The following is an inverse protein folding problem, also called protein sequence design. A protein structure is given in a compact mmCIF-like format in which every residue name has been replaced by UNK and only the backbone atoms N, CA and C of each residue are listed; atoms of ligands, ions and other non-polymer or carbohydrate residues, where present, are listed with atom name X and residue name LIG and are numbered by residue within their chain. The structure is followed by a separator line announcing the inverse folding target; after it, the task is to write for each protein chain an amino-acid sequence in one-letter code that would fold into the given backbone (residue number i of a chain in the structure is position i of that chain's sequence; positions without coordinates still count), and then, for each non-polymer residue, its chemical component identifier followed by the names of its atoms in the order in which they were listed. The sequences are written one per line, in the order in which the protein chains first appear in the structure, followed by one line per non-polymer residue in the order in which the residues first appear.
data_IF_350983506018
#
_entry.id   IF_350983506018
#
_cell.length_a   1.000
_cell.length_b   1.000
_cell.length_c   1.000
_cell.angle_alpha   90.00
_cell.angle_beta   90.00
_cell.angle_gamma   90.00
#
_symmetry.space_group_name_H-M   'P 1'
#
loop_
_entity.id
_entity.type
_entity.pdbx_description
1 polymer ?
#
# COMPACT_ATOMS: atom_id res chain seq x y z
N UNK A 1 26.11 -10.03 4.54
CA UNK A 1 26.32 -9.30 5.97
C UNK A 1 27.38 -10.05 6.70
N UNK A 2 27.73 -11.24 6.70
CA UNK A 2 28.45 -12.19 7.65
C UNK A 2 30.06 -11.53 7.20
N UNK A 3 29.87 -11.77 6.18
CA UNK A 3 31.74 -11.70 5.21
C UNK A 3 32.21 -9.63 5.62
N UNK A 4 30.91 -8.91 5.48
CA UNK A 4 31.06 -7.35 5.80
C UNK A 4 31.36 -7.40 7.12
N UNK A 5 30.88 -7.96 8.34
CA UNK A 5 31.62 -8.11 9.86
C UNK A 5 32.74 -8.49 10.10
N UNK A 6 33.28 -9.54 9.53
CA UNK A 6 34.33 -10.33 9.35
C UNK A 6 35.47 -9.49 9.32
N UNK A 7 34.95 -8.73 7.39
CA UNK A 7 36.05 -7.96 7.11
C UNK A 7 36.42 -6.71 8.08
N UNK A 8 35.52 -6.22 9.21
CA UNK A 8 35.62 -5.00 9.29
C UNK A 8 35.10 -4.09 8.85
N UNK A 9 34.10 -3.91 7.74
CA UNK A 9 33.84 -3.50 6.55
C UNK A 9 32.44 -2.61 7.07
N UNK A 10 31.61 -3.87 7.82
CA UNK A 10 31.12 -3.16 9.21
C UNK A 10 31.33 -3.01 10.56
N UNK A 11 31.01 -2.31 11.51
CA UNK A 11 31.39 -1.98 12.42
C UNK A 11 30.53 -3.29 13.69
N UNK A 12 29.46 -3.70 12.99
CA UNK A 12 28.57 -4.42 13.83
C UNK A 12 26.80 -4.60 12.85
N UNK A 13 26.21 -5.46 13.30
CA UNK A 13 24.50 -5.18 13.02
C UNK A 13 23.89 -6.05 14.49
N UNK A 14 22.41 -5.41 14.11
CA UNK A 14 20.88 -5.85 14.92
C UNK A 14 20.41 -6.38 13.78
N UNK A 15 19.62 -7.20 13.95
CA UNK A 15 18.75 -8.39 12.91
C UNK A 15 17.85 -8.75 14.04
N UNK A 16 16.73 -8.38 13.20
CA UNK A 16 15.39 -9.25 14.05
C UNK A 16 14.59 -9.69 13.42
N UNK A 17 14.66 -10.09 11.94
CA UNK A 17 13.89 -10.62 10.66
C UNK A 17 15.17 -11.72 10.34
N UNK A 18 14.47 -13.18 9.80
CA UNK A 18 15.86 -14.14 9.44
C UNK A 18 15.02 -14.66 8.13
N UNK A 19 15.94 -15.12 6.89
CA UNK A 19 15.26 -15.85 5.67
C UNK A 19 14.77 -17.44 6.34
N UNK A 20 15.32 -17.77 7.39
CA UNK A 20 14.57 -19.37 8.27
C UNK A 20 13.86 -18.77 9.87
N UNK A 21 13.17 -18.83 10.12
CA UNK A 21 12.92 -18.64 11.02
C UNK A 21 12.16 -20.16 11.97
N UNK A 22 12.56 -20.46 13.52
CA UNK A 22 11.76 -21.32 14.20
C UNK A 22 10.13 -21.08 14.21
N UNK A 23 9.66 -22.01 14.14
CA UNK A 23 8.22 -22.42 13.93
C UNK A 23 7.59 -22.28 15.27
N UNK A 24 8.24 -22.54 16.14
CA UNK A 24 7.88 -22.63 16.98
C UNK A 24 9.45 -22.86 18.62
N UNK A 25 9.17 -22.68 19.55
CA UNK A 25 9.79 -22.61 20.73
C UNK A 25 11.17 -24.14 20.62
N UNK A 26 10.30 -24.84 20.48
CA UNK A 26 11.23 -26.64 20.40
C UNK A 26 12.14 -26.56 18.87
N UNK A 27 11.85 -25.62 18.03
CA UNK A 27 13.16 -25.87 16.82
C UNK A 27 14.59 -24.78 17.25
N UNK A 28 15.78 -25.13 16.67
CA UNK A 28 16.65 -24.76 16.85
C UNK A 28 16.83 -23.19 16.25
N UNK A 29 16.96 -22.32 16.51
CA UNK A 29 17.36 -20.69 15.83
C UNK A 29 18.94 -21.17 15.21
N UNK A 30 18.66 -21.29 13.76
CA UNK A 30 20.22 -20.89 13.56
C UNK A 30 20.55 -19.76 12.03
N UNK A 31 21.41 -19.66 12.77
CA UNK A 31 22.06 -18.58 11.32
C UNK A 31 23.36 -18.18 11.54
N UNK A 32 23.99 -17.83 10.15
CA UNK A 32 25.19 -17.41 10.07
C UNK A 32 25.36 -16.53 10.71
N UNK A 33 25.09 -15.53 11.51
CA UNK A 33 25.34 -14.79 11.61
C UNK A 33 25.44 -14.89 13.47
N UNK A 34 24.87 -16.13 14.06
CA UNK A 34 25.41 -16.91 15.18
C UNK A 34 26.83 -16.22 15.81
N UNK A 35 26.89 -15.67 17.04
CA UNK A 35 28.08 -15.75 17.78
C UNK A 35 29.31 -14.97 17.07
N UNK A 36 28.95 -13.92 15.68
CA UNK A 36 29.95 -12.87 15.64
C UNK A 36 29.93 -11.74 16.19
N UNK A 37 31.18 -11.27 16.41
CA UNK A 37 31.17 -10.41 17.56
C UNK A 37 30.15 -8.75 16.61
N UNK A 38 30.24 -8.08 17.55
CA UNK A 38 29.34 -6.74 17.78
C UNK A 38 28.01 -7.43 16.61
N UNK A 39 26.88 -8.38 17.36
CA UNK A 39 25.79 -8.96 16.96
C UNK A 39 24.84 -8.82 17.50
N UNK A 40 23.84 -8.21 17.65
CA UNK A 40 22.55 -8.74 18.22
C UNK A 40 21.67 -8.71 17.25
N UNK A 41 21.14 -10.07 17.62
CA UNK A 41 20.04 -10.90 17.13
C UNK A 41 18.74 -11.11 17.90
N UNK A 42 17.51 -10.45 17.80
CA UNK A 42 16.52 -11.08 18.70
C UNK A 42 15.24 -11.66 17.81
N UNK A 43 14.43 -11.95 18.64
CA UNK A 43 13.72 -13.17 18.34
C UNK A 43 12.54 -13.28 17.02
N UNK A 44 12.53 -11.80 16.68
CA UNK A 44 11.14 -11.57 15.63
C UNK A 44 9.73 -11.23 16.58
N UNK A 45 9.29 -11.03 17.69
CA UNK A 45 8.65 -10.95 18.74
C UNK A 45 7.13 -9.76 18.20
N UNK A 46 8.22 -8.61 17.79
CA UNK A 46 7.42 -7.70 18.05
C UNK A 46 6.02 -7.42 17.45
N UNK A 47 5.86 -8.44 16.64
CA UNK A 47 4.10 -8.20 16.83
C UNK A 47 3.18 -9.40 17.28
N UNK A 48 4.26 -10.05 18.04
CA UNK A 48 3.65 -11.62 18.72
C UNK A 48 3.17 -10.79 20.52
N UNK A 49 3.92 -10.17 21.36
CA UNK A 49 3.17 -9.84 21.96
C UNK A 49 2.10 -9.39 22.92
N UNK A 50 1.31 -9.70 23.86
CA UNK A 50 -0.07 -10.09 23.89
C UNK A 50 -0.29 -8.17 23.56
N UNK A 51 0.64 -6.75 24.02
CA UNK A 51 -0.08 -5.61 23.56
C UNK A 51 0.18 -5.39 22.56
N UNK A 52 1.04 -5.90 21.15
CA UNK A 52 1.23 -5.62 19.92
C UNK A 52 -0.50 -6.30 19.31
N UNK A 53 -0.91 -7.62 19.58
CA UNK A 53 -1.76 -7.92 19.14
C UNK A 53 -2.72 -7.18 19.40
N UNK A 54 -2.97 -6.41 20.80
CA UNK A 54 -4.46 -5.58 20.78
C UNK A 54 -3.98 -4.32 19.84
N UNK A 55 -3.02 -3.72 19.99
CA UNK A 55 -2.97 -2.53 19.19
C UNK A 55 -3.16 -2.79 17.96
N UNK A 56 -2.61 -3.86 17.09
CA UNK A 56 -2.91 -4.23 15.96
C UNK A 56 -4.28 -4.44 15.81
N UNK A 57 -4.84 -5.17 16.53
CA UNK A 57 -6.24 -5.46 16.66
C UNK A 57 -7.29 -4.23 16.49
N UNK A 58 -6.40 -3.06 16.89
CA UNK A 58 -7.26 -1.88 17.32
C UNK A 58 -6.50 -0.92 16.00
N UNK A 59 -5.36 -0.65 15.41
CA UNK A 59 -5.21 -0.29 14.25
C UNK A 59 -5.98 -0.52 12.87
N UNK A 60 -5.65 -1.71 12.95
CA UNK A 60 -5.56 -2.38 11.86
C UNK A 60 -7.19 -2.42 10.71
N UNK A 61 -7.76 -2.27 11.56
CA UNK A 61 -9.74 -2.49 10.99
C UNK A 61 -9.72 -0.90 11.27
N UNK A 62 -9.72 -0.02 11.61
CA UNK A 62 -9.38 1.33 11.44
C UNK A 62 -9.25 1.62 10.18
N UNK A 63 -7.43 1.42 9.87
CA UNK A 63 -7.10 1.09 8.25
C UNK A 63 -7.47 0.98 7.59
N UNK A 64 -8.61 -0.24 7.69
CA UNK A 64 -8.97 -0.74 6.69
C UNK A 64 -11.04 -0.50 6.24
N UNK A 65 -10.64 0.28 7.47
CA UNK A 65 -12.36 0.97 6.93
C UNK A 65 -12.13 2.67 6.41
N UNK A 66 -10.92 2.61 6.63
CA UNK A 66 -10.34 4.42 6.04
C UNK A 66 -10.68 3.73 5.04
N UNK A 67 -9.59 2.76 4.01
CA UNK A 67 -9.87 2.46 3.23
C UNK A 67 -10.94 2.34 2.21
N UNK A 68 -11.65 1.53 2.96
CA UNK A 68 -12.96 1.17 2.00
C UNK A 68 -14.16 2.41 2.10
N UNK A 69 -13.98 3.59 2.81
CA UNK A 69 -14.73 4.64 2.62
C UNK A 69 -13.97 5.88 2.48
N UNK A 70 -13.14 5.58 2.04
CA UNK A 70 -12.39 6.79 1.44
C UNK A 70 -11.49 6.66 0.68
N UNK A 71 -10.91 5.88 0.39
CA UNK A 71 -9.64 4.91 -0.50
C UNK A 71 -8.45 5.60 -0.12
N UNK A 72 -8.10 5.81 1.29
CA UNK A 72 -6.34 6.32 1.33
C UNK A 72 -6.46 4.63 1.87
N UNK A 73 -4.78 5.37 1.39
CA UNK A 73 -4.22 3.92 1.16
C UNK A 73 -2.61 4.39 2.39
N UNK A 74 -2.86 5.41 3.51
CA UNK A 74 -1.85 5.84 4.27
C UNK A 74 -1.64 4.17 5.28
N UNK A 75 -0.11 4.22 5.18
CA UNK A 75 0.58 3.34 6.05
C UNK A 75 0.49 1.82 5.58
N UNK A 76 -0.07 1.76 4.04
CA UNK A 76 -0.32 0.82 3.16
C UNK A 76 1.83 0.59 2.78
N UNK A 77 1.73 -0.91 2.87
CA UNK A 77 3.67 -1.17 2.16
C UNK A 77 3.01 -1.28 0.73
N UNK A 78 2.04 -2.29 0.48
CA UNK A 78 1.62 -2.56 -1.21
C UNK A 78 1.19 -1.47 -1.99
N UNK A 79 0.67 -0.18 -1.30
CA UNK A 79 -0.38 0.73 -2.80
C UNK A 79 0.78 1.78 -2.12
N UNK A 80 0.76 2.73 -3.36
CA UNK A 80 1.29 3.93 -3.11
C UNK A 80 0.17 4.85 -2.47
N UNK A 81 1.32 5.66 -0.98
CA UNK A 81 0.75 6.34 0.10
C UNK A 81 -0.14 7.37 -0.30
N UNK A 82 -1.38 7.78 -0.48
CA UNK A 82 -2.39 8.33 -0.56
C UNK A 82 -3.01 9.26 0.92
N UNK A 83 -3.45 10.04 1.12
CA UNK A 83 -4.17 10.52 2.38
C UNK A 83 -4.92 11.74 1.74
N UNK A 84 -6.47 11.65 1.25
CA UNK A 84 -7.10 13.02 1.32
C UNK A 84 -8.17 12.92 2.33
N UNK A 85 -8.52 14.55 2.47
CA UNK A 85 -10.08 14.47 3.32
C UNK A 85 -11.17 13.97 2.66
N UNK A 86 -12.23 13.36 3.30
CA UNK A 86 -13.26 13.40 2.55
C UNK A 86 -14.47 14.93 2.44
N UNK A 87 -14.65 14.54 0.60
CA UNK A 87 -15.55 15.91 0.01
C UNK A 87 -16.81 15.74 0.61
N UNK A 88 -17.84 16.08 0.86
CA UNK A 88 -18.96 16.12 1.34
C UNK A 88 -20.12 16.20 0.01
N UNK A 89 -19.56 16.87 -0.84
CA UNK A 89 -20.07 17.24 -2.11
C UNK A 89 -19.89 16.55 -3.80
N UNK A 90 -19.14 15.54 -3.67
CA UNK A 90 -18.36 15.05 -4.60
C UNK A 90 -18.39 13.53 -4.27
N UNK A 91 -18.52 12.78 -5.52
CA UNK A 91 -18.51 11.38 -6.04
C UNK A 91 -16.99 11.38 -6.13
N UNK A 92 -16.29 9.65 -5.43
CA UNK A 92 -15.35 10.04 -5.43
C UNK A 92 -15.20 8.74 -6.29
N UNK A 93 -14.20 8.86 -7.20
CA UNK A 93 -13.62 7.22 -7.92
C UNK A 93 -12.01 6.58 -8.03
N UNK A 94 -12.04 5.50 -7.65
CA UNK A 94 -10.63 4.98 -7.22
C UNK A 94 -10.97 4.30 -8.50
N UNK A 95 -9.12 4.20 -8.92
CA UNK A 95 -8.76 3.58 -10.57
C UNK A 95 -7.32 3.45 -9.51
N UNK A 96 -7.06 1.96 -9.98
CA UNK A 96 -6.04 1.36 -9.68
C UNK A 96 -5.59 0.68 -11.42
N UNK A 97 -4.48 0.91 -11.40
CA UNK A 97 -4.30 0.38 -12.99
C UNK A 97 -2.50 0.06 -12.82
N UNK A 98 -2.45 -0.60 -13.94
CA UNK A 98 -0.39 -0.80 -14.44
C UNK A 98 0.11 0.34 -14.43
N UNK A 99 1.24 0.67 -13.63
CA UNK A 99 2.10 1.85 -14.16
C UNK A 99 2.89 1.98 -15.53
N UNK A 100 2.01 2.36 -16.62
CA UNK A 100 2.35 2.20 -18.27
C UNK A 100 2.02 3.81 -18.25
N UNK A 101 2.51 4.59 -18.85
CA UNK A 101 2.56 5.83 -19.78
C UNK A 101 0.77 5.75 -20.33
N UNK A 102 0.36 7.01 -20.24
CA UNK A 102 -0.95 7.41 -20.90
C UNK A 102 -2.35 7.07 -20.35
N UNK A 103 -1.99 6.07 -19.25
CA UNK A 103 -3.70 5.54 -18.88
C UNK A 103 -4.27 6.93 -17.90
N UNK A 104 -3.66 7.25 -16.83
CA UNK A 104 -4.13 8.94 -17.08
C UNK A 104 -5.34 9.40 -17.64
N UNK A 105 -4.07 10.21 -18.87
CA UNK A 105 -4.74 10.85 -20.31
C UNK A 105 -6.31 10.19 -20.60
N UNK A 106 -6.10 8.69 -20.64
CA UNK A 106 -7.55 8.35 -21.14
C UNK A 106 -8.52 8.23 -19.93
N UNK A 107 -8.20 7.85 -18.73
CA UNK A 107 -9.52 8.48 -17.82
C UNK A 107 -9.57 10.06 -17.78
N UNK A 108 -8.74 10.85 -18.28
CA UNK A 108 -9.60 11.99 -18.53
C UNK A 108 -9.95 12.40 -19.67
N UNK A 109 -10.25 11.74 -20.98
CA UNK A 109 -10.69 11.52 -21.61
C UNK A 109 -11.71 10.81 -22.00
N UNK A 110 -11.80 10.24 -21.26
CA UNK A 110 -13.78 9.36 -20.90
C UNK A 110 -13.99 10.19 -20.15
N UNK A 111 -13.90 11.20 -19.02
CA UNK A 111 -14.52 12.06 -18.15
C UNK A 111 -14.86 12.95 -19.05
N UNK A 112 -14.27 13.68 -20.02
CA UNK A 112 -14.47 14.49 -20.73
C UNK A 112 -15.58 14.91 -21.56
N UNK A 113 -15.19 13.35 -22.01
CA UNK A 113 -16.48 12.39 -22.91
C UNK A 113 -17.74 12.22 -22.42
N UNK A 114 -18.05 12.14 -21.22
CA UNK A 114 -19.33 12.41 -20.42
C UNK A 114 -19.09 13.57 -19.94
N UNK A 115 -18.79 15.05 -20.20
CA UNK A 115 -19.22 16.16 -19.50
C UNK A 115 -18.89 16.08 -18.39
N UNK A 116 -18.01 15.19 -17.96
CA UNK A 116 -18.18 15.03 -16.14
C UNK A 116 -16.50 15.92 -15.36
N UNK A 117 -17.27 16.82 -14.73
CA UNK A 117 -16.31 17.91 -13.99
C UNK A 117 -15.51 17.06 -12.57
N UNK A 118 -14.17 17.61 -13.20
CA UNK A 118 -12.68 16.92 -12.33
C UNK A 118 -12.98 18.29 -10.77
N UNK A 119 -13.01 17.59 -9.81
CA UNK A 119 -13.23 18.69 -9.01
C UNK A 119 -11.65 18.28 -8.24
N UNK A 120 -11.11 17.60 -7.77
CA UNK A 120 -10.01 17.10 -7.41
C UNK A 120 -9.09 15.41 -8.37
N UNK A 121 -8.13 15.47 -8.51
CA UNK A 121 -7.61 14.57 -9.32
C UNK A 121 -6.35 14.11 -8.68
N UNK A 122 -5.74 13.01 -7.85
CA UNK A 122 -4.46 12.55 -7.36
C UNK A 122 -4.09 11.13 -7.77
N UNK A 123 -2.97 11.43 -8.27
CA UNK A 123 -2.03 10.16 -9.07
C UNK A 123 -0.90 9.91 -7.66
N UNK A 124 -0.54 8.64 -7.44
CA UNK A 124 0.80 8.22 -7.06
C UNK A 124 0.78 7.04 -7.84
N UNK A 125 1.93 6.45 -8.11
CA UNK A 125 2.89 5.26 -8.97
C UNK A 125 3.25 4.92 -7.90
N UNK A 126 3.53 3.68 -7.75
CA UNK A 126 5.05 2.71 -7.33
C UNK A 126 5.81 2.38 -8.64
N UNK A 127 6.52 1.23 -8.89
CA UNK A 127 7.58 0.59 -9.84
C UNK A 127 5.98 -0.29 -10.67
N UNK A 128 5.06 -0.81 -10.04
CA UNK A 128 4.05 -1.60 -10.57
C UNK A 128 2.66 -1.06 -11.00
N UNK A 129 2.26 -0.46 -9.96
CA UNK A 129 0.95 0.42 -10.29
C UNK A 129 0.81 1.76 -10.19
N UNK A 130 -0.30 2.37 -10.45
CA UNK A 130 -1.11 3.48 -10.33
C UNK A 130 -1.76 3.55 -9.38
N UNK A 131 -2.32 4.65 -8.65
CA UNK A 131 -3.32 4.53 -7.57
C UNK A 131 -3.71 6.02 -8.08
N UNK A 132 -5.14 6.08 -8.45
CA UNK A 132 -5.96 7.46 -8.80
C UNK A 132 -6.75 7.22 -8.18
N UNK A 133 -7.30 8.46 -7.28
CA UNK A 133 -8.33 9.10 -7.08
C UNK A 133 -8.90 10.38 -7.66
N UNK A 134 -9.90 10.41 -8.03
CA UNK A 134 -10.58 11.64 -8.85
C UNK A 134 -12.00 11.84 -8.44
N UNK A 135 -12.29 13.36 -7.57
CA UNK A 135 -13.37 13.49 -7.52
C UNK A 135 -14.07 14.46 -8.09
N UNK A 136 -15.27 14.31 -8.37
CA UNK A 136 -16.55 14.82 -9.70
C UNK A 136 -17.26 15.53 -8.67
N UNK A 137 -17.81 15.93 -9.84
CA UNK A 137 -18.79 17.19 -8.87
C UNK A 137 -20.27 16.55 -9.71
N UNK A 138 -20.52 15.81 -9.97
CA UNK A 138 -22.02 15.19 -10.46
C UNK A 138 -22.29 14.03 -10.32
N UNK A 139 -23.23 13.58 -10.62
CA UNK A 139 -24.21 12.33 -10.80
C UNK A 139 -23.53 12.05 -11.90
N UNK A 140 -22.98 10.67 -12.22
CA UNK A 140 -22.14 10.09 -13.16
C UNK A 140 -23.42 8.91 -13.86
N UNK A 141 -23.43 8.57 -15.24
CA UNK A 141 -23.91 7.74 -15.95
C UNK A 141 -23.61 6.33 -15.81
N UNK A 142 -23.93 5.16 -15.63
CA UNK A 142 -23.66 4.45 -15.46
C UNK A 142 -22.06 3.60 -16.90
N UNK A 143 -23.20 4.03 -17.73
CA UNK A 143 -21.93 3.99 -19.25
C UNK A 143 -20.63 4.66 -19.21
N UNK A 144 -20.57 5.46 -18.43
CA UNK A 144 -19.12 6.60 -17.68
C UNK A 144 -18.12 5.58 -17.05
N UNK A 145 -18.85 4.66 -15.77
CA UNK A 145 -18.28 3.88 -15.15
C UNK A 145 -17.95 2.52 -16.00
N UNK A 146 -18.86 2.33 -16.64
CA UNK A 146 -18.29 0.93 -17.48
C UNK A 146 -16.99 1.61 -18.27
N UNK A 147 -17.03 2.75 -19.19
CA UNK A 147 -15.85 3.01 -20.53
C UNK A 147 -14.61 3.54 -19.06
N UNK A 148 -14.61 3.57 -17.92
CA UNK A 148 -13.81 3.80 -17.11
C UNK A 148 -13.12 2.16 -16.54
N UNK A 149 -13.95 1.40 -16.56
CA UNK A 149 -13.85 -0.02 -16.02
C UNK A 149 -13.05 -0.54 -17.11
N UNK A 150 -13.29 0.22 -18.80
CA UNK A 150 -12.61 -0.89 -19.53
C UNK A 150 -11.65 -0.06 -20.14
N UNK A 151 -10.71 0.62 -19.51
CA UNK A 151 -9.36 0.81 -19.68
C UNK A 151 -8.79 -0.05 -19.73
N UNK A 152 -7.40 -0.03 -20.71
CA UNK A 152 -6.65 -0.78 -21.07
C UNK A 152 -5.93 -0.31 -20.13
N UNK A 153 -5.50 -1.38 -18.83
CA UNK A 153 -4.30 -1.46 -18.16
C UNK A 153 -4.95 -1.40 -16.36
N UNK A 154 -6.35 -1.28 -16.68
CA UNK A 154 -7.13 -1.26 -15.24
C UNK A 154 -6.97 -2.44 -14.79
N UNK A 155 -6.73 -2.36 -13.55
CA UNK A 155 -6.76 -3.35 -12.19
C UNK A 155 -8.02 -3.72 -11.65
N UNK A 156 -8.44 -2.67 -10.96
CA UNK A 156 -9.37 -2.62 -10.25
C UNK A 156 -9.67 -1.16 -10.37
N UNK A 157 -11.68 -0.48 -10.20
CA UNK A 157 -12.17 0.66 -10.14
C UNK A 157 -13.37 0.00 -9.29
N UNK A 158 -13.39 1.14 -8.67
CA UNK A 158 -13.85 1.54 -7.16
C UNK A 158 -14.96 2.98 -7.79
N UNK A 159 -16.51 2.88 -7.38
CA UNK A 159 -16.84 3.96 -6.77
C UNK A 159 -17.15 4.21 -5.36
N UNK A 160 -16.64 5.14 -4.59
CA UNK A 160 -17.11 5.30 -3.34
C UNK A 160 -18.35 6.13 -3.14
N UNK A 161 -18.65 7.12 -2.58
CA UNK A 161 -19.84 7.59 -2.49
C UNK A 161 -20.10 8.88 -3.77
#
# INVERSE_FOLDING_TARGET
LREAILSGHLAGCAVDVFPEEPKNNKEPFESELKGLPNTILTPHIGGSTLEAQENIARFVPGKIMEYINTGNTYNSVNFPNIQLPFLKDAHRLIHIHHNEPGVLAKINQVLAGYNINIVGQYLKTNEMIGYVITDIDKVYEADAIEALKNIPGTIRFRTLY
#
